data_IF_968543178773
#
_entry.id   IF_968543178773
#
_cell.length_a   1.000
_cell.length_b   1.000
_cell.length_c   1.000
_cell.angle_alpha   90.00
_cell.angle_beta   90.00
_cell.angle_gamma   90.00
#
_symmetry.space_group_name_H-M   'P 1'
#
loop_
_entity.id
_entity.type
_entity.pdbx_description
1 polymer ?
#
# COMPACT_ATOMS: atom_id res chain seq x y z
N UNK A 1 -0.12 9.88 11.88
CA UNK A 1 -1.55 11.46 11.78
C UNK A 1 -1.77 11.53 13.17
N UNK A 2 -1.67 12.88 13.54
CA UNK A 2 -2.65 12.79 14.96
C UNK A 2 -3.14 14.53 14.92
N UNK A 3 -4.56 14.66 15.50
CA UNK A 3 -5.61 15.41 15.92
C UNK A 3 -5.13 16.43 16.60
N UNK A 4 -5.44 17.60 16.35
CA UNK A 4 -5.10 18.81 17.74
C UNK A 4 -5.85 18.36 18.28
N UNK A 5 -6.79 17.71 19.17
CA UNK A 5 -7.21 17.49 20.11
C UNK A 5 -6.80 16.51 20.63
N UNK A 6 -6.51 15.42 20.17
CA UNK A 6 -5.26 14.36 20.89
C UNK A 6 -4.01 15.03 20.85
N UNK A 7 -3.72 16.04 20.50
CA UNK A 7 -1.97 16.53 21.21
C UNK A 7 -1.93 17.10 22.26
N UNK A 8 -3.77 18.19 22.35
CA UNK A 8 -4.06 18.92 23.72
C UNK A 8 -4.67 18.32 24.40
N UNK A 9 -5.19 17.30 24.25
CA UNK A 9 -5.79 16.61 25.86
C UNK A 9 -4.86 15.42 26.49
N UNK A 10 -3.75 14.31 25.54
CA UNK A 10 -3.03 13.91 25.64
C UNK A 10 -1.79 14.06 26.56
N UNK A 11 -0.90 15.38 25.73
CA UNK A 11 0.15 15.57 25.71
C UNK A 11 1.23 14.55 25.48
N UNK A 12 0.95 13.36 24.92
CA UNK A 12 2.13 12.44 24.76
C UNK A 12 3.23 12.67 23.84
N UNK A 13 4.32 12.48 24.02
CA UNK A 13 5.54 12.89 23.00
C UNK A 13 4.89 11.79 21.71
N UNK A 14 5.63 12.02 20.59
CA UNK A 14 5.89 11.63 19.52
C UNK A 14 6.24 9.88 19.46
N UNK A 15 7.35 9.88 20.28
CA UNK A 15 8.05 8.15 21.15
C UNK A 15 6.49 7.49 21.64
N UNK A 16 5.78 8.35 22.50
CA UNK A 16 4.60 7.79 23.53
C UNK A 16 3.84 7.12 22.52
N UNK A 17 2.84 7.75 21.80
CA UNK A 17 2.12 7.75 20.60
C UNK A 17 2.70 6.76 19.65
N UNK A 18 4.14 6.50 19.04
CA UNK A 18 4.16 5.53 18.78
C UNK A 18 4.44 4.03 19.15
N UNK A 19 4.56 4.32 20.23
CA UNK A 19 4.69 2.84 21.48
C UNK A 19 3.20 2.53 21.53
N UNK A 20 2.31 3.35 21.79
CA UNK A 20 0.72 3.62 21.68
C UNK A 20 0.07 2.78 20.30
N UNK A 21 0.65 3.30 19.59
CA UNK A 21 0.21 2.62 18.02
C UNK A 21 0.93 1.37 18.22
N UNK A 22 1.96 1.16 18.58
CA UNK A 22 2.63 -0.54 18.05
C UNK A 22 1.87 -1.59 19.27
N UNK A 23 1.45 -0.98 20.10
CA UNK A 23 0.58 -1.45 21.21
C UNK A 23 -0.85 -2.18 20.65
N UNK A 24 -1.52 -1.12 19.91
CA UNK A 24 -2.48 -1.55 19.43
C UNK A 24 -2.36 -2.49 18.23
N UNK A 25 -1.60 -2.71 17.37
CA UNK A 25 -1.39 -2.97 16.17
C UNK A 25 -1.04 -4.87 16.62
N UNK A 26 0.07 -4.66 17.57
CA UNK A 26 0.33 -6.30 17.53
C UNK A 26 -0.58 -7.13 18.91
N UNK A 27 -1.00 -8.18 18.81
CA UNK A 27 -1.92 -8.86 19.71
C UNK A 27 -1.74 -10.54 18.71
N UNK A 28 -2.33 -11.36 19.63
CA UNK A 28 -2.49 -12.84 19.33
C UNK A 28 -3.66 -13.48 19.41
N UNK A 29 -4.52 -14.27 19.38
CA UNK A 29 -5.77 -14.49 19.33
C UNK A 29 -5.63 -15.25 20.36
N UNK A 30 -4.54 -15.84 21.38
CA UNK A 30 -4.37 -16.41 22.64
C UNK A 30 -4.90 -14.87 23.68
N UNK A 31 -4.52 -13.81 23.22
CA UNK A 31 -4.62 -12.85 24.84
C UNK A 31 -6.12 -12.44 24.64
N UNK A 32 -6.98 -12.72 23.91
CA UNK A 32 -8.60 -12.48 24.21
C UNK A 32 -8.89 -12.49 25.88
N UNK A 33 -9.07 -12.18 25.69
CA UNK A 33 -9.76 -12.20 28.07
C UNK A 33 -9.36 -11.35 28.44
N UNK A 34 -7.88 -11.34 28.51
CA UNK A 34 -6.86 -11.36 29.09
C UNK A 34 -6.37 -9.98 29.21
N UNK A 35 -5.90 -9.27 30.41
CA UNK A 35 -5.95 -7.30 30.82
C UNK A 35 -4.71 -7.39 29.45
N UNK A 36 -3.49 -7.89 28.92
CA UNK A 36 -2.81 -7.44 27.67
C UNK A 36 -3.76 -7.46 27.08
N UNK A 37 -4.93 -8.47 26.33
CA UNK A 37 -5.90 -8.01 25.28
C UNK A 37 -6.38 -6.89 25.53
N UNK A 38 -6.80 -6.86 26.92
CA UNK A 38 -8.13 -5.53 26.83
C UNK A 38 -7.14 -3.99 27.16
N UNK A 39 -6.21 -4.09 26.97
CA UNK A 39 -5.31 -3.01 27.27
C UNK A 39 -5.18 -2.29 25.69
N UNK A 40 -4.05 -3.55 24.67
CA UNK A 40 -3.98 -3.55 23.63
C UNK A 40 -5.83 -3.30 22.27
N UNK A 41 -6.74 -3.57 22.99
CA UNK A 41 -7.85 -3.52 22.11
C UNK A 41 -8.29 -1.36 22.46
N UNK A 42 -7.94 -1.33 23.68
CA UNK A 42 -7.99 0.04 24.41
C UNK A 42 -7.28 1.24 23.86
N UNK A 43 -5.95 0.59 23.52
CA UNK A 43 -4.93 1.23 22.70
C UNK A 43 -5.36 1.77 21.21
N UNK A 44 -5.64 0.27 20.34
CA UNK A 44 -6.40 0.26 19.33
C UNK A 44 -7.63 1.46 18.95
N UNK A 45 -8.10 1.84 19.74
CA UNK A 45 -9.48 2.25 20.34
C UNK A 45 -9.10 3.70 20.22
N UNK A 46 -8.12 4.12 20.90
CA UNK A 46 -7.66 5.45 21.05
C UNK A 46 -7.16 6.14 19.89
N UNK A 47 -6.03 5.19 19.18
CA UNK A 47 -5.65 5.62 17.90
C UNK A 47 -6.32 5.55 16.77
N UNK A 48 -7.45 4.25 17.09
CA UNK A 48 -8.45 4.74 15.48
C UNK A 48 -8.95 6.20 15.67
N UNK A 49 -9.84 6.53 17.16
CA UNK A 49 -10.47 7.69 17.23
C UNK A 49 -9.44 8.26 16.88
N UNK A 50 -8.23 8.92 17.43
CA UNK A 50 -7.52 10.18 16.92
C UNK A 50 -7.50 10.07 14.99
N UNK A 51 -7.13 9.41 14.66
CA UNK A 51 -7.36 9.05 13.40
C UNK A 51 -8.89 9.57 12.42
N UNK A 52 -9.80 9.43 13.12
CA UNK A 52 -11.07 9.70 12.85
C UNK A 52 -11.19 11.04 13.07
N UNK A 53 -10.46 11.77 14.13
CA UNK A 53 -11.04 13.34 14.11
C UNK A 53 -9.92 14.20 13.69
N UNK A 54 -8.51 13.12 13.42
CA UNK A 54 -8.11 14.21 12.20
C UNK A 54 -8.09 14.30 10.55
N UNK A 55 -8.90 13.23 10.69
CA UNK A 55 -9.41 13.35 9.09
C UNK A 55 -10.21 13.98 9.38
N UNK A 56 -11.11 14.04 10.46
CA UNK A 56 -13.02 15.49 10.64
C UNK A 56 -12.06 17.37 10.19
N UNK A 57 -10.73 16.94 10.89
CA UNK A 57 -10.20 18.40 10.96
C UNK A 57 -9.77 18.81 9.76
N UNK A 58 -9.32 17.72 8.76
CA UNK A 58 -8.83 18.05 7.05
C UNK A 58 -10.19 17.82 6.55
N UNK A 59 -11.17 18.45 7.14
CA UNK A 59 -12.35 17.86 6.42
C UNK A 59 -13.39 16.68 5.93
N UNK A 60 -12.36 16.02 6.33
CA UNK A 60 -13.37 14.51 5.61
C UNK A 60 -14.68 13.67 6.50
N UNK A 61 -15.63 13.88 5.80
CA UNK A 61 -16.42 12.87 6.40
C UNK A 61 -15.80 11.25 6.66
N UNK A 62 -16.50 10.58 7.56
CA UNK A 62 -15.37 9.33 8.27
C UNK A 62 -16.49 8.14 8.62
N UNK A 63 -16.18 7.07 8.27
CA UNK A 63 -16.48 5.51 8.26
C UNK A 63 -16.05 4.49 9.18
N UNK A 64 -15.49 3.83 10.27
CA UNK A 64 -15.35 2.97 10.47
C UNK A 64 -15.94 1.65 10.32
N UNK A 65 -15.76 1.01 9.33
CA UNK A 65 -16.40 -0.35 8.98
C UNK A 65 -15.52 -1.42 9.13
N UNK A 66 -16.52 -2.55 8.53
CA UNK A 66 -15.38 -3.95 8.83
C UNK A 66 -16.04 -4.71 7.26
N UNK A 67 -14.71 -5.03 6.65
CA UNK A 67 -14.57 -6.02 5.64
C UNK A 67 -15.72 -7.01 5.48
N UNK A 68 -15.81 -7.36 4.08
CA UNK A 68 -16.69 -8.47 4.13
C UNK A 68 -15.83 -9.35 2.44
N UNK A 69 -15.94 -10.43 2.88
CA UNK A 69 -16.31 -11.39 4.13
C UNK A 69 -15.20 -11.15 4.91
N UNK A 70 -15.45 -11.87 5.99
CA UNK A 70 -14.12 -11.94 7.42
C UNK A 70 -13.04 -12.36 7.17
N UNK A 71 -12.83 -12.99 5.88
CA UNK A 71 -11.66 -13.96 5.61
C UNK A 71 -10.63 -13.50 4.55
N UNK A 72 -11.10 -11.84 3.99
CA UNK A 72 -10.60 -11.26 3.06
C UNK A 72 -9.00 -10.86 3.62
N UNK A 73 -9.13 -10.13 4.68
CA UNK A 73 -7.56 -9.81 5.26
C UNK A 73 -7.39 -9.95 6.84
N UNK A 74 -6.30 -10.43 7.27
CA UNK A 74 -6.28 -10.23 8.61
C UNK A 74 -6.70 -9.36 9.39
N UNK A 75 -6.56 -8.25 8.67
CA UNK A 75 -7.36 -7.05 9.51
C UNK A 75 -8.82 -6.36 8.57
N UNK A 76 -9.80 -7.14 9.63
CA UNK A 76 -10.61 -6.78 9.30
C UNK A 76 -11.91 -4.79 9.02
N UNK A 77 -11.10 -4.31 10.33
CA UNK A 77 -11.57 -2.68 10.52
C UNK A 77 -10.71 -2.02 9.25
N UNK A 78 -11.63 -1.09 9.08
CA UNK A 78 -11.34 -0.13 7.96
C UNK A 78 -12.09 0.60 7.76
N UNK A 79 -11.26 2.15 8.37
CA UNK A 79 -11.30 3.33 8.43
C UNK A 79 -11.28 3.83 7.08
N UNK A 80 -12.45 4.68 6.46
CA UNK A 80 -12.75 5.38 5.44
C UNK A 80 -13.32 6.61 5.33
N UNK A 81 -12.60 7.14 4.50
CA UNK A 81 -13.08 8.80 4.67
C UNK A 81 -13.14 9.46 3.43
N UNK A 82 -14.14 10.36 2.85
CA UNK A 82 -14.17 11.21 1.56
C UNK A 82 -15.10 12.66 2.32
N UNK A 83 -14.63 13.34 1.17
CA UNK A 83 -14.60 14.65 1.06
C UNK A 83 -16.52 15.38 1.23
N UNK A 84 -17.24 15.76 1.65
CA UNK A 84 -18.20 15.71 1.70
C UNK A 84 -18.29 17.11 -0.21
N UNK A 85 -19.84 17.12 -0.26
CA UNK A 85 -20.48 17.02 -1.93
C UNK A 85 -19.45 18.57 -1.86
N UNK A 86 -20.20 19.51 -1.08
CA UNK A 86 -19.50 20.79 -1.47
C UNK A 86 -18.21 20.80 -1.48
N UNK A 87 -16.91 20.35 -0.65
CA UNK A 87 -15.61 19.94 -0.65
C UNK A 87 -15.21 19.60 -1.65
N UNK A 88 -15.88 18.48 -2.81
CA UNK A 88 -15.64 17.68 -3.79
C UNK A 88 -16.22 19.15 -5.12
N UNK A 89 -16.90 19.54 -5.03
CA UNK A 89 -17.02 20.81 -6.35
C UNK A 89 -16.16 21.84 -6.28
N UNK A 90 -15.45 22.07 -5.24
CA UNK A 90 -14.50 23.53 -5.08
C UNK A 90 -12.91 23.16 -5.63
N UNK A 91 -12.77 21.68 -5.67
CA UNK A 91 -11.28 21.01 -5.86
C UNK A 91 -11.08 20.73 -7.33
N UNK A 92 -12.09 20.58 -8.26
CA UNK A 92 -12.59 20.27 -9.71
C UNK A 92 -12.60 21.41 -10.11
N UNK A 93 -11.35 21.98 -10.41
CA UNK A 93 -11.79 23.59 -11.43
C UNK A 93 -12.55 23.00 -13.04
N UNK A 94 -12.94 21.94 -13.22
CA UNK A 94 -13.73 21.50 -14.27
C UNK A 94 -15.21 21.62 -14.08
N UNK A 95 -15.99 21.52 -12.56
CA UNK A 95 -17.36 21.89 -12.17
C UNK A 95 -18.04 23.04 -12.00
N UNK A 96 -16.57 24.54 -11.86
CA UNK A 96 -17.35 25.58 -11.91
C UNK A 96 -17.90 26.22 -13.09
N UNK A 97 -17.69 26.08 -14.09
CA UNK A 97 -18.50 26.20 -15.29
C UNK A 97 -19.96 25.89 -15.78
N UNK A 98 -20.68 25.09 -14.76
CA UNK A 98 -22.14 24.91 -14.71
C UNK A 98 -22.85 25.38 -13.79
N UNK A 99 -22.23 26.33 -13.06
CA UNK A 99 -23.07 27.72 -12.09
C UNK A 99 -24.45 28.17 -12.52
N UNK A 100 -25.18 27.46 -13.76
CA UNK A 100 -26.36 28.41 -14.12
C UNK A 100 -27.65 27.54 -13.75
N UNK A 101 -27.72 26.73 -13.11
CA UNK A 101 -28.81 26.68 -12.39
C UNK A 101 -28.87 24.21 -12.16
N UNK A 102 -27.95 23.69 -12.82
CA UNK A 102 -27.84 22.94 -13.34
C UNK A 102 -27.08 22.07 -12.18
N UNK A 103 -27.67 21.22 -11.71
CA UNK A 103 -26.82 19.76 -10.74
C UNK A 103 -25.75 19.43 -11.67
N UNK A 104 -24.49 19.65 -10.96
CA UNK A 104 -23.21 19.38 -11.49
C UNK A 104 -23.14 18.05 -11.70
N UNK A 105 -23.00 17.03 -12.91
CA UNK A 105 -24.05 15.46 -12.78
C UNK A 105 -22.75 14.56 -12.25
N UNK A 106 -21.53 15.08 -12.17
CA UNK A 106 -20.42 14.90 -11.70
C UNK A 106 -19.71 14.00 -10.10
N UNK A 107 -20.71 15.59 -9.79
CA UNK A 107 -20.54 15.39 -8.16
C UNK A 107 -21.71 14.56 -7.20
N UNK A 108 -22.79 14.61 -8.10
CA UNK A 108 -24.32 14.21 -7.83
C UNK A 108 -23.99 12.27 -8.37
N UNK A 109 -23.57 12.05 -8.85
CA UNK A 109 -22.84 10.33 -9.16
C UNK A 109 -22.35 10.00 -8.11
N UNK A 110 -22.83 9.03 -6.87
CA UNK A 110 -21.84 8.27 -5.74
C UNK A 110 -20.88 6.75 -6.14
N UNK A 111 -20.61 7.22 -7.94
CA UNK A 111 -19.68 6.51 -8.73
C UNK A 111 -18.94 7.14 -9.08
N UNK A 112 -18.79 8.57 -9.31
CA UNK A 112 -17.64 9.35 -9.52
C UNK A 112 -15.74 8.95 -8.58
N UNK A 113 -16.42 9.33 -7.38
CA UNK A 113 -15.36 8.72 -6.58
C UNK A 113 -14.61 7.36 -6.65
N UNK A 114 -15.56 6.68 -6.89
CA UNK A 114 -15.01 4.96 -7.46
C UNK A 114 -14.56 4.81 -8.59
N UNK A 115 -15.33 5.88 -9.74
CA UNK A 115 -14.30 5.40 -11.23
C UNK A 115 -13.16 6.14 -10.58
N UNK A 116 -12.57 7.38 -10.41
CA UNK A 116 -11.56 8.21 -9.97
C UNK A 116 -10.39 7.47 -8.92
N UNK A 117 -10.85 6.76 -7.68
CA UNK A 117 -10.26 5.78 -7.00
C UNK A 117 -9.88 4.58 -7.82
N UNK A 118 -10.90 3.82 -8.41
CA UNK A 118 -10.47 2.45 -9.74
C UNK A 118 -9.51 3.72 -10.62
N UNK A 119 -9.34 4.80 -11.14
CA UNK A 119 -8.34 4.78 -12.39
C UNK A 119 -6.96 5.32 -11.31
N UNK A 120 -7.02 6.00 -10.38
CA UNK A 120 -5.65 6.14 -9.32
C UNK A 120 -5.23 5.03 -8.89
N UNK A 121 -6.50 3.79 -8.90
CA UNK A 121 -5.75 2.48 -8.02
C UNK A 121 -5.70 1.29 -8.84
N UNK A 122 -6.09 1.15 -10.08
CA UNK A 122 -6.03 0.27 -10.86
C UNK A 122 -5.53 0.86 -12.46
N UNK A 123 -5.35 1.85 -12.40
CA UNK A 123 -4.68 2.32 -13.69
C UNK A 123 -5.70 2.45 -14.98
N UNK A 124 -6.92 2.42 -15.07
CA UNK A 124 -7.85 2.05 -15.70
C UNK A 124 -7.69 3.35 -17.17
N UNK A 125 -6.87 3.01 -17.71
CA UNK A 125 -7.23 3.74 -19.14
C UNK A 125 -8.17 3.31 -19.81
N UNK A 126 -9.60 3.92 -19.64
CA UNK A 126 -10.72 3.54 -20.71
C UNK A 126 -10.58 4.18 -21.81
N UNK A 127 -9.90 3.58 -22.96
CA UNK A 127 -9.45 3.73 -24.83
C UNK A 127 -11.06 4.28 -25.35
N UNK A 128 -12.21 5.22 -24.30
CA UNK A 128 -13.02 5.22 -25.21
C UNK A 128 -13.74 6.80 -24.82
N UNK A 129 -13.11 7.69 -25.78
CA UNK A 129 -13.33 9.20 -26.28
C UNK A 129 -13.59 10.12 -25.54
N UNK A 130 -12.88 11.10 -25.57
CA UNK A 130 -12.85 12.40 -25.43
C UNK A 130 -11.70 13.20 -25.89
N UNK A 131 -11.56 13.34 -27.25
CA UNK A 131 -10.79 13.96 -28.07
C UNK A 131 -10.23 15.34 -27.34
N UNK A 132 -9.15 15.83 -27.76
CA UNK A 132 -8.67 17.33 -27.97
C UNK A 132 -8.80 18.01 -26.59
N UNK A 133 -6.91 17.90 -25.71
CA UNK A 133 -6.06 18.94 -25.46
C UNK A 133 -4.97 18.42 -25.20
N UNK A 134 -3.85 18.72 -25.74
CA UNK A 134 -2.74 18.37 -25.59
C UNK A 134 -2.57 19.67 -24.13
N UNK A 135 -2.73 19.32 -23.07
CA UNK A 135 -1.85 20.14 -22.07
C UNK A 135 -1.09 18.67 -21.09
N UNK A 136 0.31 19.20 -21.13
CA UNK A 136 1.65 18.25 -20.00
C UNK A 136 0.87 17.83 -19.30
N UNK A 137 0.11 16.51 -18.27
CA UNK A 137 -0.37 15.71 -17.62
C UNK A 137 1.07 15.09 -17.23
N UNK A 138 1.44 15.46 -16.29
CA UNK A 138 3.18 14.52 -15.32
C UNK A 138 2.19 13.35 -14.77
N UNK A 139 1.17 12.98 -14.76
CA UNK A 139 0.81 11.60 -13.60
C UNK A 139 1.01 10.62 -14.94
N UNK A 140 2.26 10.12 -15.55
CA UNK A 140 2.24 9.05 -16.12
C UNK A 140 2.50 8.12 -14.59
N UNK A 141 1.69 7.00 -15.47
CA UNK A 141 1.68 5.75 -14.45
C UNK A 141 3.18 5.78 -13.48
N UNK A 142 3.02 6.35 -12.31
CA UNK A 142 3.86 6.37 -11.41
C UNK A 142 4.63 4.60 -11.10
N UNK A 143 5.12 4.11 -12.02
CA UNK A 143 6.19 2.74 -11.50
C UNK A 143 6.06 3.44 -9.54
N UNK A 144 6.15 3.02 -8.92
CA UNK A 144 7.16 2.79 -7.69
C UNK A 144 8.43 2.77 -7.81
N UNK A 145 9.04 2.77 -8.55
CA UNK A 145 10.21 2.90 -9.00
C UNK A 145 10.79 3.39 -10.38
N UNK A 146 11.58 4.53 -10.48
CA UNK A 146 12.01 4.91 -11.59
C UNK A 146 12.73 4.05 -12.42
N UNK A 147 12.89 4.10 -14.04
CA UNK A 147 13.04 3.12 -14.50
C UNK A 147 14.69 2.74 -14.67
N UNK A 148 15.40 3.85 -14.02
CA UNK A 148 16.95 3.56 -14.03
C UNK A 148 17.25 2.68 -12.84
N UNK A 149 16.17 3.06 -11.82
CA UNK A 149 16.34 1.58 -10.99
C UNK A 149 16.05 0.36 -11.17
N UNK A 150 14.83 -0.02 -11.69
CA UNK A 150 14.07 -1.04 -12.21
C UNK A 150 15.08 -1.78 -13.13
N UNK A 151 15.78 -0.85 -14.42
CA UNK A 151 16.48 -1.15 -15.35
C UNK A 151 17.96 -2.02 -14.66
N UNK A 152 18.47 -1.12 -13.76
CA UNK A 152 19.57 -1.57 -13.42
C UNK A 152 19.32 -3.13 -12.20
N UNK A 153 18.28 -3.07 -11.66
CA UNK A 153 18.15 -4.81 -11.07
C UNK A 153 17.29 -5.83 -12.19
N UNK A 154 16.94 -5.51 -13.18
CA UNK A 154 16.74 -5.73 -14.26
C UNK A 154 17.43 -6.47 -15.10
N UNK A 155 18.89 -6.29 -15.20
CA UNK A 155 20.06 -6.60 -15.68
C UNK A 155 20.53 -7.20 -14.90
N UNK A 156 20.82 -6.68 -13.72
CA UNK A 156 21.62 -7.71 -12.88
C UNK A 156 21.28 -9.22 -12.41
N UNK A 157 19.98 -9.36 -12.77
CA UNK A 157 18.59 -10.54 -12.50
C UNK A 157 19.08 -10.95 -14.62
N UNK A 158 19.61 -10.65 -15.00
CA UNK A 158 19.28 -11.29 -17.09
C UNK A 158 20.74 -11.67 -16.46
N UNK A 159 21.73 -10.90 -16.28
CA UNK A 159 22.94 -11.45 -15.93
C UNK A 159 22.99 -12.72 -15.56
N UNK A 160 22.70 -13.10 -13.65
CA UNK A 160 22.75 -13.94 -13.32
C UNK A 160 21.65 -14.74 -13.61
N UNK A 161 20.26 -15.12 -14.54
CA UNK A 161 19.67 -16.47 -14.96
C UNK A 161 20.59 -16.37 -16.32
N UNK A 162 21.36 -15.48 -17.12
CA UNK A 162 22.35 -16.12 -18.20
C UNK A 162 23.81 -16.73 -17.92
N UNK A 163 23.91 -16.68 -16.49
CA UNK A 163 25.26 -17.20 -15.71
C UNK A 163 24.98 -18.98 -15.04
N UNK A 164 24.70 -20.08 -16.09
CA UNK A 164 24.59 -21.47 -15.94
C UNK A 164 25.66 -21.90 -14.65
N UNK A 165 26.63 -20.80 -14.52
CA UNK A 165 27.90 -22.27 -13.02
C UNK A 165 27.01 -21.53 -11.87
N UNK A 166 26.00 -20.29 -11.73
CA UNK A 166 25.59 -19.76 -10.62
C UNK A 166 24.13 -20.29 -10.43
N UNK A 167 23.88 -20.75 -9.66
CA UNK A 167 22.21 -21.27 -8.61
C UNK A 167 21.47 -20.01 -8.36
N UNK A 168 22.54 -19.37 -7.51
CA UNK A 168 21.90 -18.63 -6.44
C UNK A 168 22.88 -17.00 -6.51
N UNK A 169 22.16 -15.84 -6.31
CA UNK A 169 22.29 -14.55 -6.57
C UNK A 169 22.24 -13.95 -4.95
N UNK A 170 22.89 -13.41 -4.38
CA UNK A 170 22.81 -12.59 -3.24
C UNK A 170 23.00 -10.89 -3.62
N UNK A 171 21.85 -10.15 -3.27
CA UNK A 171 21.82 -9.03 -3.39
C UNK A 171 22.61 -8.51 -2.46
N UNK A 172 23.47 -7.35 -2.79
CA UNK A 172 24.42 -6.43 -1.00
C UNK A 172 23.25 -6.37 -0.08
N UNK A 173 24.25 -6.19 1.42
CA UNK A 173 23.36 -5.63 2.28
C UNK A 173 23.07 -4.02 2.18
N UNK A 174 22.04 -3.70 2.80
CA UNK A 174 21.77 -2.15 3.54
C UNK A 174 20.87 -1.67 2.38
N UNK A 175 20.81 -2.42 1.40
CA UNK A 175 19.82 -2.37 0.53
C UNK A 175 18.10 -2.24 1.05
N UNK A 176 17.82 -0.68 0.71
CA UNK A 176 16.01 -0.37 1.87
C UNK A 176 15.38 -1.03 1.78
N UNK A 177 14.16 -1.12 2.15
CA UNK A 177 13.05 -1.86 2.08
C UNK A 177 12.42 -1.40 0.59
N UNK A 178 12.34 -0.61 0.31
CA UNK A 178 11.62 -0.12 -0.82
C UNK A 178 12.35 -0.81 -2.30
N UNK A 179 13.78 -0.71 -2.38
CA UNK A 179 14.72 -1.60 -3.17
C UNK A 179 14.77 -3.02 -2.85
N UNK A 180 14.59 -4.19 -1.76
CA UNK A 180 14.35 -4.95 -1.36
C UNK A 180 13.01 -5.37 -2.17
N UNK A 181 11.97 -4.80 -2.19
CA UNK A 181 10.60 -4.58 -2.82
C UNK A 181 10.46 -5.35 -4.41
N UNK A 182 11.15 -4.37 -4.89
CA UNK A 182 11.43 -3.81 -6.35
C UNK A 182 12.15 -5.37 -7.03
N UNK A 183 13.10 -5.95 -5.97
CA UNK A 183 13.96 -7.02 -6.27
C UNK A 183 13.29 -8.22 -6.37
N UNK A 184 12.20 -8.13 -5.17
CA UNK A 184 11.24 -9.15 -5.06
C UNK A 184 10.11 -9.72 -6.44
N UNK A 185 9.69 -8.20 -6.67
CA UNK A 185 9.07 -8.40 -7.76
C UNK A 185 9.63 -8.71 -8.99
N UNK A 186 10.91 -8.22 -9.44
CA UNK A 186 11.21 -8.47 -10.72
C UNK A 186 11.81 -10.41 -10.40
N UNK A 187 12.26 -10.86 -9.64
CA UNK A 187 12.60 -11.94 -9.43
C UNK A 187 11.49 -12.88 -9.39
N UNK A 188 10.00 -12.69 -8.94
CA UNK A 188 8.53 -13.32 -9.28
C UNK A 188 8.33 -12.86 -10.76
N UNK A 189 8.48 -11.75 -11.74
CA UNK A 189 8.01 -11.75 -12.66
C UNK A 189 9.06 -12.99 -13.68
N UNK A 190 10.31 -12.45 -13.16
CA UNK A 190 11.02 -13.49 -14.16
C UNK A 190 11.29 -14.91 -13.80
N UNK A 191 10.31 -15.53 -12.87
CA UNK A 191 9.78 -16.71 -12.20
C UNK A 191 11.09 -17.45 -11.66
N UNK A 192 11.52 -16.70 -10.91
CA UNK A 192 13.24 -17.04 -9.80
C UNK A 192 12.50 -16.99 -8.13
N UNK A 193 13.18 -18.26 -7.82
CA UNK A 193 12.70 -17.67 -5.97
C UNK A 193 13.49 -16.89 -5.89
N UNK A 194 13.00 -16.43 -4.76
CA UNK A 194 13.64 -14.85 -3.82
C UNK A 194 12.88 -15.76 -2.26
N UNK A 195 13.99 -14.97 -1.28
CA UNK A 195 13.86 -14.92 -0.34
C UNK A 195 14.81 -13.71 0.30
N UNK A 196 14.10 -13.07 1.78
CA UNK A 196 14.81 -11.97 2.77
C UNK A 196 15.61 -12.92 3.27
N UNK A 197 16.84 -12.75 3.76
CA UNK A 197 18.17 -13.34 4.15
C UNK A 197 18.71 -12.28 5.41
N UNK A 198 18.89 -12.49 6.75
CA UNK A 198 20.06 -11.26 7.11
C UNK A 198 19.08 -11.07 8.97
N UNK A 199 19.42 -10.51 9.68
CA UNK A 199 19.00 -10.51 11.14
C UNK A 199 17.98 -9.70 11.32
N UNK A 200 17.53 -8.91 12.44
CA UNK A 200 16.26 -8.32 12.45
C UNK A 200 16.41 -6.78 12.26
N UNK A 201 17.44 -6.54 11.87
CA UNK A 201 17.19 -4.75 11.57
C UNK A 201 17.11 -4.73 9.72
N UNK A 202 17.35 -3.55 9.21
CA UNK A 202 17.10 -3.25 8.26
C UNK A 202 18.62 -3.66 7.91
N UNK A 203 19.24 -3.07 8.31
CA UNK A 203 21.24 -2.95 7.47
C UNK A 203 21.34 -4.04 7.76
N UNK A 204 20.73 -5.18 7.77
CA UNK A 204 21.26 -6.54 7.87
C UNK A 204 20.42 -7.28 7.29
N UNK A 205 19.66 -6.96 6.10
CA UNK A 205 18.75 -7.34 5.15
C UNK A 205 19.41 -7.38 4.08
N UNK A 206 19.17 -8.53 3.31
CA UNK A 206 19.40 -8.69 2.68
C UNK A 206 18.46 -9.66 1.35
N UNK A 207 18.56 -9.77 -0.48
CA UNK A 207 17.86 -10.18 -0.95
C UNK A 207 18.96 -11.95 -1.80
N UNK A 208 18.40 -12.62 -1.30
CA UNK A 208 18.47 -14.03 -1.91
C UNK A 208 17.66 -14.41 -3.02
N UNK A 209 18.19 -14.45 -3.95
CA UNK A 209 17.38 -14.76 -5.19
C UNK A 209 18.61 -16.19 -5.93
N UNK A 210 17.36 -17.15 -6.52
CA UNK A 210 17.59 -18.59 -6.87
C UNK A 210 17.19 -18.96 -7.96
N UNK A 211 17.81 -19.77 -9.26
CA UNK A 211 17.10 -20.72 -10.35
C UNK A 211 16.08 -21.48 -9.39
N UNK A 212 15.08 -21.88 -10.26
CA UNK A 212 14.18 -22.98 -10.09
C UNK A 212 14.74 -23.97 -10.27
N UNK A 213 14.76 -25.22 -9.85
CA UNK A 213 16.07 -26.16 -10.16
C UNK A 213 14.79 -26.52 -11.09
N UNK A 214 15.07 -27.34 -12.33
CA UNK A 214 14.20 -28.43 -13.16
C UNK A 214 13.75 -29.56 -12.59
N UNK A 215 12.23 -29.51 -12.25
CA UNK A 215 12.05 -31.28 -11.71
C UNK A 215 13.40 -32.39 -12.63
N UNK A 216 14.25 -32.51 -11.66
CA UNK A 216 15.01 -34.00 -12.21
C UNK A 216 14.11 -34.87 -12.75
N UNK A 217 13.92 -35.29 -13.76
CA UNK A 217 13.36 -36.20 -15.14
C UNK A 217 13.97 -37.62 -13.93
N UNK A 218 13.17 -37.68 -12.52
CA UNK A 218 13.44 -39.47 -12.39
C UNK A 218 12.31 -40.34 -13.13
N UNK A 219 13.13 -40.50 -14.03
CA UNK A 219 12.94 -41.87 -15.52
C UNK A 219 14.25 -42.54 -14.28
N UNK A 220 13.66 -43.42 -13.29
CA UNK A 220 14.67 -44.49 -12.95
C UNK A 220 13.80 -45.39 -13.53
N UNK A 221 14.48 -45.87 -14.52
CA UNK A 221 14.98 -47.56 -14.75
C UNK A 221 14.33 -48.67 -13.88
N UNK A 222 13.68 -48.86 -13.81
CA UNK A 222 13.05 -50.19 -13.07
C UNK A 222 11.90 -50.76 -13.99
N UNK A 223 12.33 -51.99 -15.08
CA UNK A 223 11.72 -53.24 -15.32
C UNK A 223 12.39 -53.54 -16.43
#
# INVERSE_FOLDING_TARGET
PRSDCFRTTMNISDTEFDALASAGDYGESVDMGTWKGSSRRAAKTIIESDRILWAKQMGYETSLTRMQPWTASPKNDILVGWKSREDRCSRYSFCSSFHNGGLCRLCDDSNADMYLASEHLIGLNNPTSMSSMSTDNPCGTASEWSAVEEDGVSNTLRIFVADETKTEYKFPRGEGPRRRKLIHHLAETMGLRHQSIGGKSNKERSVLVSKRQRPDNDNNLNS
#
